data_IF_406493312717
#
_entry.id   IF_406493312717
#
_cell.length_a   1.000
_cell.length_b   1.000
_cell.length_c   1.000
_cell.angle_alpha   90.00
_cell.angle_beta   90.00
_cell.angle_gamma   90.00
#
_symmetry.space_group_name_H-M   'P 1'
#
loop_
_entity.id
_entity.type
_entity.pdbx_description
1 polymer ?
#
# COMPACT_ATOMS: atom_id res chain seq x y z
N UNK A 1 0.27 -94.98 -30.31
CA UNK A 1 1.04 -93.56 -30.76
C UNK A 1 0.48 -92.58 -30.92
N UNK A 2 -0.25 -92.61 -31.66
CA UNK A 2 -1.23 -91.82 -32.56
C UNK A 2 -2.21 -90.58 -31.87
N UNK A 3 -2.61 -90.85 -30.56
CA UNK A 3 -3.32 -89.73 -29.98
C UNK A 3 -2.32 -89.11 -29.61
N UNK A 4 -0.85 -89.56 -28.72
CA UNK A 4 0.03 -88.25 -28.53
C UNK A 4 0.49 -87.35 -29.56
N UNK A 5 0.45 -87.93 -30.76
CA UNK A 5 1.07 -87.40 -32.05
C UNK A 5 -0.39 -85.79 -32.36
N UNK A 6 -1.49 -86.40 -32.57
CA UNK A 6 -3.02 -85.88 -32.74
C UNK A 6 -2.94 -84.71 -31.81
N UNK A 7 -2.31 -84.36 -30.24
CA UNK A 7 -2.55 -83.83 -28.90
C UNK A 7 -1.21 -82.91 -29.53
N UNK A 8 0.10 -83.48 -29.65
CA UNK A 8 0.90 -82.34 -29.73
C UNK A 8 0.78 -81.45 -31.01
N UNK A 9 0.01 -81.69 -32.44
CA UNK A 9 -0.02 -81.31 -33.34
C UNK A 9 -1.31 -80.14 -32.83
N UNK A 10 -2.42 -80.27 -32.10
CA UNK A 10 -3.21 -79.43 -31.34
C UNK A 10 -2.68 -78.26 -30.61
N UNK A 11 -1.22 -78.91 -29.66
CA UNK A 11 -0.90 -77.89 -28.91
C UNK A 11 0.24 -76.97 -29.69
N UNK A 12 0.82 -77.76 -30.88
CA UNK A 12 1.26 -76.55 -31.81
C UNK A 12 0.40 -75.68 -32.34
N UNK A 13 -0.73 -76.00 -32.99
CA UNK A 13 -1.84 -75.08 -33.51
C UNK A 13 -2.19 -74.00 -32.37
N UNK A 14 -2.59 -74.13 -31.48
CA UNK A 14 -2.69 -73.70 -30.48
C UNK A 14 -1.71 -72.48 -29.74
N UNK A 15 -0.35 -72.72 -29.60
CA UNK A 15 0.44 -71.83 -29.56
C UNK A 15 0.72 -71.20 -31.14
N UNK A 16 0.75 -71.50 -31.75
CA UNK A 16 1.16 -70.83 -33.52
C UNK A 16 -0.24 -69.86 -32.86
N UNK A 17 -1.46 -69.60 -33.16
CA UNK A 17 -2.64 -68.75 -33.15
C UNK A 17 -2.29 -67.69 -32.06
N UNK A 18 -1.76 -67.96 -31.12
CA UNK A 18 -1.84 -67.27 -29.31
C UNK A 18 -0.18 -66.79 -30.30
N UNK A 19 0.68 -67.35 -30.69
CA UNK A 19 1.97 -66.27 -31.51
C UNK A 19 1.18 -65.82 -32.13
N UNK A 20 0.57 -65.53 -33.26
CA UNK A 20 0.20 -64.27 -34.08
C UNK A 20 -0.59 -63.35 -33.16
N UNK A 21 -1.69 -63.38 -32.77
CA UNK A 21 -2.25 -62.81 -32.11
C UNK A 21 -1.49 -61.46 -31.17
N UNK A 22 -0.56 -62.80 -30.62
CA UNK A 22 0.43 -61.55 -29.45
C UNK A 22 1.56 -60.26 -30.10
N UNK A 23 1.74 -61.48 -31.32
CA UNK A 23 2.55 -60.48 -32.53
C UNK A 23 1.70 -59.06 -33.33
N UNK A 24 0.49 -59.67 -33.51
CA UNK A 24 -0.73 -58.52 -34.26
C UNK A 24 -0.72 -57.13 -33.58
N UNK A 25 -1.38 -57.87 -31.43
CA UNK A 25 -1.66 -56.87 -30.62
C UNK A 25 -0.44 -55.75 -30.51
N UNK A 26 1.18 -56.72 -30.35
CA UNK A 26 2.14 -55.80 -30.40
C UNK A 26 2.19 -54.63 -31.44
N UNK A 27 2.37 -55.07 -32.30
CA UNK A 27 2.30 -54.17 -33.66
C UNK A 27 1.38 -53.15 -33.79
N UNK A 28 0.43 -53.58 -33.22
CA UNK A 28 -0.86 -52.10 -32.87
C UNK A 28 -0.28 -51.11 -31.78
N UNK A 29 -0.12 -52.04 -31.04
CA UNK A 29 0.55 -51.36 -30.02
C UNK A 29 1.53 -50.31 -29.86
N UNK A 30 2.50 -51.15 -30.59
CA UNK A 30 3.63 -49.93 -31.47
C UNK A 30 3.30 -48.92 -32.49
N UNK A 31 2.55 -48.91 -33.78
CA UNK A 31 2.05 -48.34 -34.29
C UNK A 31 1.16 -47.08 -33.41
N UNK A 32 0.14 -47.73 -32.70
CA UNK A 32 -0.49 -46.46 -32.30
C UNK A 32 0.24 -45.15 -31.26
N UNK A 33 1.35 -46.26 -30.22
CA UNK A 33 2.60 -45.29 -29.91
C UNK A 33 3.06 -44.25 -30.66
N UNK A 34 3.75 -44.82 -31.81
CA UNK A 34 4.16 -44.54 -32.80
C UNK A 34 3.34 -43.06 -33.51
N UNK A 35 2.05 -43.52 -33.42
CA UNK A 35 1.44 -42.08 -34.22
C UNK A 35 1.04 -41.26 -32.99
N UNK A 36 0.97 -41.31 -31.44
CA UNK A 36 0.95 -40.70 -31.52
C UNK A 36 2.13 -40.04 -30.11
N UNK A 37 3.39 -40.56 -30.37
CA UNK A 37 4.47 -39.70 -30.13
C UNK A 37 4.22 -38.49 -30.85
N UNK A 38 4.12 -37.93 -31.83
CA UNK A 38 4.53 -36.07 -31.91
C UNK A 38 3.15 -35.29 -30.87
N UNK A 39 1.99 -35.95 -30.62
CA UNK A 39 1.45 -35.44 -29.75
C UNK A 39 1.78 -35.02 -28.88
N UNK A 40 2.87 -36.33 -28.04
CA UNK A 40 3.22 -36.82 -26.88
C UNK A 40 4.53 -35.32 -26.63
N UNK A 41 5.33 -35.30 -27.40
CA UNK A 41 6.25 -34.10 -27.70
C UNK A 41 5.60 -32.83 -27.64
N UNK A 42 4.87 -32.62 -28.47
CA UNK A 42 3.60 -31.40 -28.12
C UNK A 42 3.46 -31.13 -27.09
N UNK A 43 2.91 -31.68 -26.43
CA UNK A 43 2.80 -31.99 -24.72
C UNK A 43 4.01 -31.39 -23.94
N UNK A 44 4.44 -31.91 -24.21
CA UNK A 44 5.88 -31.58 -23.07
C UNK A 44 6.10 -30.65 -23.66
N UNK A 45 6.07 -29.62 -24.59
CA UNK A 45 7.09 -28.63 -25.08
C UNK A 45 5.73 -27.70 -24.35
N UNK A 46 4.27 -27.57 -24.55
CA UNK A 46 3.41 -26.93 -23.95
C UNK A 46 3.59 -26.94 -22.16
N UNK A 47 4.21 -28.04 -21.75
CA UNK A 47 4.09 -28.25 -20.57
C UNK A 47 5.54 -27.47 -19.96
N UNK A 48 6.75 -27.37 -20.70
CA UNK A 48 7.89 -26.48 -20.76
C UNK A 48 7.57 -24.66 -20.54
N UNK A 49 6.40 -24.64 -21.96
CA UNK A 49 6.22 -23.12 -21.69
C UNK A 49 4.93 -22.45 -20.81
N UNK A 50 4.40 -23.58 -20.07
CA UNK A 50 3.84 -23.27 -18.58
C UNK A 50 4.43 -23.44 -17.77
N UNK A 51 5.35 -24.54 -17.48
CA UNK A 51 6.79 -23.83 -16.15
C UNK A 51 7.14 -22.48 -15.98
N UNK A 52 7.46 -22.15 -17.65
CA UNK A 52 8.23 -20.87 -17.66
C UNK A 52 7.66 -19.57 -16.83
N UNK A 53 6.00 -19.40 -17.85
CA UNK A 53 5.43 -18.96 -17.33
C UNK A 53 5.13 -18.73 -15.84
N UNK A 54 4.67 -19.89 -15.37
CA UNK A 54 4.47 -20.30 -13.70
C UNK A 54 5.83 -19.26 -13.17
N UNK A 55 6.84 -19.73 -13.27
CA UNK A 55 8.42 -19.05 -12.68
C UNK A 55 8.24 -17.38 -12.70
N UNK A 56 8.01 -16.84 -14.40
CA UNK A 56 8.01 -15.30 -14.25
C UNK A 56 6.70 -15.12 -13.37
N UNK A 57 5.05 -15.75 -13.34
CA UNK A 57 4.47 -15.55 -12.38
C UNK A 57 4.50 -14.97 -11.20
N UNK A 58 4.91 -15.68 -10.70
CA UNK A 58 5.99 -16.50 -9.35
C UNK A 58 7.07 -14.72 -9.23
N UNK A 59 7.17 -14.49 -10.20
CA UNK A 59 8.66 -13.15 -9.62
C UNK A 59 8.13 -11.87 -10.13
N UNK A 60 6.47 -11.56 -11.04
CA UNK A 60 5.87 -10.36 -10.95
C UNK A 60 4.76 -10.46 -9.83
N UNK A 61 4.68 -11.17 -8.87
CA UNK A 61 4.46 -11.65 -7.85
C UNK A 61 4.91 -10.64 -7.03
N UNK A 62 6.20 -11.33 -6.40
CA UNK A 62 7.26 -10.76 -5.65
C UNK A 62 7.35 -9.12 -5.53
N UNK A 63 7.47 -8.80 -6.90
CA UNK A 63 7.77 -7.57 -7.31
C UNK A 63 6.85 -6.84 -7.16
N UNK A 64 5.56 -7.09 -7.63
CA UNK A 64 4.27 -6.59 -7.01
C UNK A 64 3.51 -6.19 -5.69
N UNK A 65 4.64 -7.76 -4.72
CA UNK A 65 4.70 -7.33 -2.94
C UNK A 65 5.69 -6.19 -2.43
N UNK A 66 6.88 -6.17 -2.94
CA UNK A 66 7.83 -5.29 -2.99
C UNK A 66 6.82 -3.60 -3.61
N UNK A 67 6.85 -3.65 -4.34
CA UNK A 67 6.28 -2.28 -4.63
C UNK A 67 5.19 -1.66 -3.69
N UNK A 68 3.64 -2.81 -3.89
CA UNK A 68 3.03 -2.55 -2.10
C UNK A 68 3.65 -2.46 -0.98
N UNK A 69 4.80 -2.61 -0.71
CA UNK A 69 5.52 -2.56 0.35
C UNK A 69 6.60 -1.26 0.65
N UNK A 70 6.87 -0.97 -0.56
CA UNK A 70 7.22 0.62 -0.85
C UNK A 70 6.05 1.73 -0.47
N UNK A 71 4.61 1.32 -1.50
CA UNK A 71 3.56 2.11 -1.18
C UNK A 71 3.30 2.48 -0.07
N UNK A 72 3.35 1.44 0.63
CA UNK A 72 2.75 1.82 2.48
C UNK A 72 3.46 2.14 3.15
N UNK A 73 5.05 2.19 2.90
CA UNK A 73 6.09 2.85 3.87
C UNK A 73 6.32 4.26 2.95
N UNK A 74 5.92 4.54 1.68
CA UNK A 74 6.13 5.84 1.38
C UNK A 74 4.82 6.74 1.50
N UNK A 75 3.72 6.18 2.07
CA UNK A 75 2.55 6.79 2.40
C UNK A 75 2.54 7.53 3.93
N UNK A 76 3.30 6.52 4.98
CA UNK A 76 3.63 6.97 6.08
C UNK A 76 4.24 8.37 6.08
N UNK A 77 5.06 8.72 5.37
CA UNK A 77 5.68 10.13 5.14
C UNK A 77 4.67 10.70 4.77
N UNK A 78 3.68 11.56 5.35
CA UNK A 78 2.78 12.72 5.26
C UNK A 78 3.84 13.99 5.25
N UNK A 79 3.46 14.33 4.14
CA UNK A 79 4.57 15.60 3.99
C UNK A 79 4.52 16.92 4.83
N UNK A 80 3.16 17.05 5.30
CA UNK A 80 2.83 17.99 6.02
C UNK A 80 3.64 17.77 7.63
N UNK A 81 3.42 16.55 8.21
CA UNK A 81 4.36 16.08 9.38
C UNK A 81 5.70 16.54 9.45
N UNK A 82 6.34 15.94 8.23
CA UNK A 82 7.91 16.17 7.93
C UNK A 82 8.27 17.54 8.01
N UNK A 83 7.20 18.28 7.26
CA UNK A 83 7.23 19.90 7.36
C UNK A 83 7.48 20.80 9.16
N UNK A 84 6.32 20.03 9.73
CA UNK A 84 6.09 20.33 10.95
C UNK A 84 7.34 19.60 11.81
N UNK A 85 8.21 18.79 11.38
CA UNK A 85 9.26 18.90 12.36
C UNK A 85 10.43 19.46 11.58
N UNK A 86 10.48 19.79 10.44
CA UNK A 86 11.87 20.43 9.72
C UNK A 86 11.46 21.64 10.11
N UNK A 87 10.32 22.18 10.54
CA UNK A 87 9.95 24.24 10.26
C UNK A 87 10.74 24.47 11.78
N UNK A 88 10.86 23.89 13.25
CA UNK A 88 11.73 24.38 14.48
C UNK A 88 13.01 24.65 14.31
N UNK A 89 13.73 23.71 13.92
CA UNK A 89 14.87 23.60 13.34
C UNK A 89 15.59 24.90 12.10
N UNK A 90 14.66 24.88 11.29
CA UNK A 90 15.01 25.92 9.68
C UNK A 90 14.68 27.49 10.66
N UNK A 91 13.75 27.19 11.93
CA UNK A 91 13.03 28.56 12.34
C UNK A 91 14.76 28.89 13.39
N UNK A 92 14.85 28.39 13.81
CA UNK A 92 16.32 28.65 14.36
C UNK A 92 17.21 28.88 14.40
N UNK A 93 17.70 28.48 12.31
CA UNK A 93 18.73 28.41 11.67
C UNK A 93 18.74 29.72 11.70
N UNK A 94 17.35 30.38 10.91
CA UNK A 94 17.32 31.70 10.56
C UNK A 94 17.00 32.66 11.73
N UNK A 95 16.87 32.82 13.02
CA UNK A 95 17.15 32.92 13.90
C UNK A 95 18.39 33.30 14.23
N UNK A 96 19.20 32.46 14.32
CA UNK A 96 20.50 32.37 14.56
C UNK A 96 21.39 33.07 13.67
N UNK A 97 20.71 33.23 11.67
CA UNK A 97 21.44 33.64 11.32
C UNK A 97 21.36 35.30 10.80
N UNK A 98 19.78 35.71 11.36
CA UNK A 98 19.76 37.20 11.62
C UNK A 98 20.76 37.52 12.74
N UNK A 99 21.07 37.05 13.81
CA UNK A 99 21.89 37.46 15.25
C UNK A 99 23.45 37.64 14.69
N UNK A 100 23.63 36.49 13.67
CA UNK A 100 24.88 36.54 13.35
C UNK A 100 25.55 37.48 12.15
N UNK A 101 24.56 37.63 11.51
CA UNK A 101 24.71 38.60 10.09
C UNK A 101 23.95 39.88 10.46
N UNK A 102 23.35 40.35 11.19
CA UNK A 102 22.66 41.12 11.47
C UNK A 102 22.00 41.79 10.62
N UNK A 103 20.81 41.32 9.92
CA UNK A 103 19.63 41.60 9.70
C UNK A 103 19.50 42.28 10.69
N UNK A 104 18.78 43.88 10.39
CA UNK A 104 18.71 44.77 11.70
C UNK A 104 16.99 44.82 12.37
N UNK A 105 16.45 44.08 12.50
CA UNK A 105 15.50 43.74 12.81
C UNK A 105 14.38 44.37 12.17
N UNK A 106 14.64 45.65 11.19
CA UNK A 106 13.88 46.52 10.89
C UNK A 106 13.83 46.57 9.39
N UNK A 107 12.27 45.83 9.24
CA UNK A 107 12.06 46.10 7.68
C UNK A 107 11.77 47.39 7.01
N UNK A 108 13.23 47.70 5.79
CA UNK A 108 12.76 48.45 4.90
C UNK A 108 11.83 49.07 4.29
N UNK A 109 10.90 50.01 4.27
CA UNK A 109 9.99 50.72 3.82
C UNK A 109 9.85 50.19 2.48
N UNK A 110 9.02 50.19 1.67
CA UNK A 110 9.22 50.39 -0.23
C UNK A 110 10.56 51.41 -0.76
N UNK A 111 11.01 51.11 -1.57
CA UNK A 111 11.87 52.14 -2.17
C UNK A 111 13.03 52.59 -1.43
N UNK A 112 13.38 52.20 0.06
CA UNK A 112 14.47 52.55 0.87
C UNK A 112 15.67 51.25 -0.07
N UNK A 113 16.90 51.89 0.36
CA UNK A 113 17.99 50.94 -0.20
C UNK A 113 17.57 49.82 -1.35
N UNK A 114 16.47 49.80 -2.49
CA UNK A 114 15.63 49.32 -3.58
C UNK A 114 14.88 48.03 -2.54
N UNK A 115 14.40 48.33 -1.86
CA UNK A 115 13.51 47.34 -1.07
C UNK A 115 12.43 47.27 -1.94
N UNK A 116 11.57 46.04 -1.76
CA UNK A 116 10.50 46.05 -2.53
C UNK A 116 9.84 44.93 -2.50
N UNK A 117 8.55 44.66 -2.49
CA UNK A 117 7.63 43.31 -2.18
C UNK A 117 8.09 42.81 -0.78
N UNK A 118 8.79 41.26 -1.22
CA UNK A 118 9.25 40.33 0.06
C UNK A 118 10.45 40.77 0.11
N UNK A 119 11.41 41.10 -0.66
CA UNK A 119 12.25 41.30 -0.27
C UNK A 119 12.92 42.90 0.68
N UNK A 120 12.69 42.94 1.78
CA UNK A 120 12.71 44.39 2.59
C UNK A 120 13.51 43.95 3.74
N UNK A 121 14.67 43.31 3.66
CA UNK A 121 15.34 43.00 5.03
C UNK A 121 17.11 43.17 4.31
N UNK A 122 17.30 43.68 4.68
CA UNK A 122 19.14 43.43 4.58
C UNK A 122 20.13 42.61 5.09
N UNK A 123 20.42 41.88 4.44
CA UNK A 123 21.57 40.81 4.78
C UNK A 123 23.12 40.87 4.76
N UNK A 124 24.14 40.96 5.76
CA UNK A 124 25.46 41.18 5.50
C UNK A 124 26.15 39.37 5.20
N UNK A 125 26.55 39.56 3.96
CA UNK A 125 27.35 38.18 3.88
C UNK A 125 28.17 38.31 4.25
N UNK A 126 29.12 37.03 4.50
CA UNK A 126 30.75 37.11 4.94
C UNK A 126 31.72 37.93 3.88
N UNK A 127 31.08 37.97 2.98
CA UNK A 127 32.33 38.69 1.97
C UNK A 127 32.03 40.22 2.28
N UNK A 128 30.90 40.62 3.21
CA UNK A 128 30.76 42.18 4.16
C UNK A 128 30.22 42.55 2.34
N UNK A 129 29.81 41.76 1.72
CA UNK A 129 28.35 42.55 1.03
C UNK A 129 27.22 43.07 1.29
N UNK A 130 26.33 43.37 1.45
CA UNK A 130 24.80 43.93 1.61
C UNK A 130 24.20 43.12 0.53
N UNK A 131 22.80 42.49 1.06
CA UNK A 131 22.05 41.96 -0.26
C UNK A 131 20.67 42.00 0.46
N UNK A 132 19.79 42.35 -0.15
CA UNK A 132 18.27 42.46 0.07
C UNK A 132 17.55 41.14 0.26
N UNK A 133 16.73 40.71 1.26
CA UNK A 133 16.32 39.12 1.37
C UNK A 133 15.47 39.44 1.95
N UNK A 134 14.27 38.25 2.12
CA UNK A 134 13.23 37.80 2.24
C UNK A 134 12.98 37.72 3.67
N UNK A 135 11.78 37.31 3.92
CA UNK A 135 11.77 36.61 5.17
C UNK A 135 12.54 35.28 5.89
N UNK A 136 12.23 34.15 4.49
CA UNK A 136 13.34 33.30 4.48
C UNK A 136 14.96 33.16 4.49
N UNK A 137 14.90 34.48 4.08
CA UNK A 137 16.68 34.52 3.79
C UNK A 137 17.31 33.96 2.42
N UNK A 138 16.40 34.30 1.83
CA UNK A 138 16.14 33.80 0.31
C UNK A 138 16.20 35.44 -0.08
N UNK A 139 17.42 35.31 -1.53
CA UNK A 139 17.47 36.46 -2.69
C UNK A 139 16.67 36.82 -4.03
N UNK A 140 16.46 37.41 -4.51
CA UNK A 140 15.89 37.49 -5.46
C UNK A 140 16.30 36.47 -6.41
N UNK A 141 17.38 36.22 -6.87
CA UNK A 141 17.68 35.13 -7.90
C UNK A 141 17.98 34.09 -7.40
N UNK A 142 17.60 33.40 -5.60
CA UNK A 142 17.92 32.27 -5.06
C UNK A 142 16.12 32.12 -5.34
N UNK A 143 15.21 32.82 -5.47
CA UNK A 143 13.95 32.65 -5.50
C UNK A 143 13.26 32.71 -7.03
N UNK A 144 13.74 33.54 -8.18
CA UNK A 144 13.92 33.22 -9.47
C UNK A 144 14.56 32.03 -9.77
N UNK A 145 15.49 31.27 -9.64
CA UNK A 145 16.21 29.58 -10.16
C UNK A 145 15.00 28.92 -9.10
N UNK A 146 14.45 29.11 -7.75
CA UNK A 146 13.09 28.41 -7.46
C UNK A 146 12.19 28.32 -8.66
N UNK A 147 11.60 29.46 -8.60
CA UNK A 147 10.61 29.40 -9.58
C UNK A 147 10.65 28.78 -11.16
N UNK A 148 12.19 28.76 -11.96
CA UNK A 148 12.48 27.78 -13.03
C UNK A 148 12.29 26.76 -12.31
N UNK A 149 12.22 26.04 -11.27
CA UNK A 149 12.13 24.84 -10.87
C UNK A 149 11.04 24.33 -10.59
N UNK A 150 10.04 25.29 -9.99
CA UNK A 150 8.56 25.01 -9.63
C UNK A 150 7.75 25.69 -10.48
N UNK A 151 7.72 26.09 -11.61
CA UNK A 151 7.03 26.39 -12.55
C UNK A 151 5.29 26.30 -12.33
N UNK A 152 4.79 25.59 -11.52
CA UNK A 152 3.37 25.15 -11.14
C UNK A 152 3.43 25.24 -10.19
N UNK A 153 4.11 25.72 -8.83
CA UNK A 153 4.06 25.83 -7.99
C UNK A 153 3.25 24.75 -6.44
N UNK A 154 3.66 23.65 -7.25
CA UNK A 154 3.12 22.39 -6.60
C UNK A 154 3.74 21.54 -5.29
N UNK A 155 4.89 22.08 -5.40
CA UNK A 155 5.94 22.14 -3.95
C UNK A 155 6.48 22.81 -2.90
N UNK A 156 6.82 24.21 -3.66
CA UNK A 156 6.91 25.18 -3.01
C UNK A 156 5.75 26.21 -3.31
N UNK A 157 4.83 26.45 -2.15
CA UNK A 157 3.65 27.01 -1.47
C UNK A 157 4.58 28.67 -1.85
N UNK A 158 3.77 29.34 -2.80
CA UNK A 158 3.87 30.95 -2.61
C UNK A 158 3.97 31.20 -1.31
N UNK A 159 5.30 31.71 -0.87
CA UNK A 159 5.14 32.93 0.74
C UNK A 159 3.73 33.80 0.60
N UNK A 160 2.96 33.61 1.41
CA UNK A 160 1.80 34.46 1.91
C UNK A 160 2.55 35.91 2.35
N UNK A 161 2.51 36.37 1.17
CA UNK A 161 2.79 37.95 1.68
C UNK A 161 2.07 38.10 2.99
N UNK A 162 2.59 38.29 4.43
CA UNK A 162 1.62 38.48 5.37
C UNK A 162 1.33 40.08 5.13
N UNK A 163 0.77 40.83 4.30
CA UNK A 163 0.29 42.21 3.94
C UNK A 163 -0.69 42.05 5.08
N UNK A 164 -0.78 42.97 6.73
CA UNK A 164 -1.36 43.21 7.68
C UNK A 164 -3.18 42.50 7.59
N UNK A 165 -3.04 41.70 8.62
CA UNK A 165 -4.27 41.38 9.21
C UNK A 165 -4.42 41.30 10.57
N UNK A 166 -3.94 42.80 10.44
CA UNK A 166 -3.92 43.12 12.41
C UNK A 166 -5.62 42.95 12.86
N UNK A 167 -5.78 41.36 12.92
CA UNK A 167 -7.04 41.40 14.00
C UNK A 167 -6.38 41.25 15.46
N UNK A 168 -6.61 42.49 16.16
CA UNK A 168 -7.43 42.66 17.04
C UNK A 168 -8.00 41.36 18.24
N UNK A 169 -7.37 40.30 19.21
CA UNK A 169 -7.94 40.12 20.37
C UNK A 169 -8.51 38.92 19.87
N UNK A 170 -7.67 37.73 20.16
CA UNK A 170 -8.66 36.36 20.46
C UNK A 170 -8.86 36.18 22.01
N UNK A 171 -9.28 37.34 22.45
CA UNK A 171 -10.23 37.42 23.96
C UNK A 171 -11.63 36.53 24.15
N UNK A 172 -12.40 36.39 22.99
CA UNK A 172 -13.61 35.65 23.05
C UNK A 172 -13.21 34.08 23.13
N UNK A 173 -13.87 33.70 24.70
CA UNK A 173 -13.84 32.83 25.02
C UNK A 173 -14.85 31.38 23.97
N UNK A 174 -14.90 30.31 24.14
CA UNK A 174 -14.89 29.89 22.60
C UNK A 174 -16.62 29.23 23.05
N UNK A 175 -17.33 29.70 22.41
CA UNK A 175 -18.98 30.01 22.71
C UNK A 175 -19.52 27.98 22.39
N UNK A 176 -18.47 27.72 21.96
CA UNK A 176 -18.75 26.08 21.62
C UNK A 176 -18.62 25.49 23.21
N UNK A 177 -18.35 25.77 24.23
CA UNK A 177 -18.22 25.65 25.76
C UNK A 177 -19.67 26.09 26.39
N UNK A 178 -20.30 27.21 26.32
CA UNK A 178 -21.76 27.88 26.52
C UNK A 178 -22.74 27.56 26.04
N UNK A 179 -22.45 26.83 24.96
CA UNK A 179 -23.20 26.15 24.18
C UNK A 179 -23.31 24.46 24.73
N UNK A 180 -22.37 23.89 24.63
CA UNK A 180 -22.56 22.64 25.61
C UNK A 180 -22.89 22.68 26.91
N UNK A 181 -22.63 23.69 27.51
CA UNK A 181 -23.32 23.60 29.03
C UNK A 181 -24.70 23.75 28.86
N UNK A 182 -25.55 24.79 28.34
CA UNK A 182 -26.69 24.96 28.09
C UNK A 182 -27.04 23.62 27.63
N UNK A 183 -26.69 23.09 26.61
CA UNK A 183 -27.76 21.76 26.09
C UNK A 183 -27.84 20.61 26.61
N UNK A 184 -27.07 20.42 27.61
CA UNK A 184 -26.71 19.26 28.81
C UNK A 184 -28.13 19.52 30.36
N UNK A 185 -28.29 21.29 29.91
CA UNK A 185 -29.67 21.41 31.22
C UNK A 185 -30.56 21.13 31.33
N UNK A 186 -31.28 20.66 29.83
CA UNK A 186 -32.40 20.46 29.03
C UNK A 186 -32.44 18.62 29.21
N UNK A 187 -31.84 18.30 30.27
CA UNK A 187 -31.53 17.14 29.86
C UNK A 187 -32.06 16.46 31.81
N UNK A 188 -32.50 17.41 32.43
CA UNK A 188 -33.16 16.95 33.92
C UNK A 188 -35.01 16.55 33.57
N UNK A 189 -35.28 15.93 33.65
CA UNK A 189 -36.56 15.37 33.44
C UNK A 189 -37.05 15.36 35.20
N UNK A 190 -37.54 16.23 35.31
CA UNK A 190 -38.69 16.67 36.46
C UNK A 190 -38.99 15.26 37.27
N UNK A 191 -38.86 15.12 38.13
CA UNK A 191 -40.09 13.62 38.80
C UNK A 191 -40.96 14.17 39.63
N UNK A 192 -42.19 13.29 38.53
CA UNK A 192 -43.75 13.08 38.89
C UNK A 192 -43.74 11.64 38.80
N UNK A 193 -43.55 10.50 39.53
CA UNK A 193 -44.66 10.32 41.11
C UNK A 193 -45.70 9.81 40.50
N UNK A 194 -45.91 8.57 40.22
CA UNK A 194 -46.93 7.83 40.40
C UNK A 194 -46.72 6.16 40.33
N UNK A 195 -46.90 5.50 41.59
CA UNK A 195 -47.05 4.03 41.55
C UNK A 195 -48.72 3.51 41.19
N UNK A 196 -48.58 2.21 40.91
CA UNK A 196 -49.14 1.31 41.48
C UNK A 196 -49.62 0.39 40.71
N UNK A 197 -49.26 -1.05 40.48
CA UNK A 197 -49.81 -2.27 40.27
C UNK A 197 -49.60 -3.27 39.53
N UNK A 198 -48.92 -4.42 39.40
CA UNK A 198 -50.02 -6.07 39.27
C UNK A 198 -49.19 -6.99 38.01
N UNK A 199 -48.44 -7.73 38.13
CA UNK A 199 -48.39 -9.05 37.70
C UNK A 199 -50.05 -9.86 37.95
N UNK A 200 -50.18 -10.73 36.73
CA UNK A 200 -49.74 -11.97 36.38
C UNK A 200 -49.60 -12.75 35.08
N UNK A 201 -49.11 -13.78 34.50
CA UNK A 201 -49.49 -14.93 33.90
C UNK A 201 -48.43 -15.31 32.81
N UNK A 202 -47.66 -16.28 32.86
CA UNK A 202 -47.07 -17.29 31.65
C UNK A 202 -48.19 -17.96 30.92
N UNK A 203 -47.96 -18.55 30.18
CA UNK A 203 -46.99 -19.39 29.28
C UNK A 203 -47.25 -19.20 27.49
N UNK A 204 -46.16 -20.23 27.39
CA UNK A 204 -45.94 -21.00 26.11
C UNK A 204 -44.79 -20.96 24.79
N UNK A 205 -43.80 -21.53 24.94
CA UNK A 205 -42.71 -22.04 24.20
C UNK A 205 -43.69 -22.51 22.62
N UNK A 206 -42.88 -22.30 21.30
CA UNK A 206 -42.43 -23.10 21.21
C UNK A 206 -41.26 -22.70 19.73
N UNK A 207 -40.34 -23.47 19.35
CA UNK A 207 -39.67 -23.56 18.03
C UNK A 207 -38.52 -22.36 17.41
N UNK A 208 -37.98 -22.56 16.55
CA UNK A 208 -37.36 -23.48 15.72
C UNK A 208 -35.64 -22.44 15.21
N UNK A 209 -34.53 -23.08 15.14
CA UNK A 209 -33.59 -22.94 13.88
C UNK A 209 -32.62 -23.34 14.43
N UNK A 210 -31.48 -24.51 14.28
CA UNK A 210 -30.95 -24.84 12.77
C UNK A 210 -29.66 -23.44 12.54
N UNK A 211 -28.91 -23.57 12.11
CA UNK A 211 -27.87 -24.62 11.76
C UNK A 211 -26.50 -23.68 11.17
N UNK A 212 -25.42 -24.73 11.04
CA UNK A 212 -24.01 -24.22 10.30
C UNK A 212 -23.43 -23.74 10.91
N UNK A 213 -22.54 -24.20 11.60
CA UNK A 213 -20.86 -23.64 10.78
C UNK A 213 -19.66 -24.98 10.85
N UNK A 214 -19.78 -25.60 10.29
CA UNK A 214 -18.42 -26.33 9.65
C UNK A 214 -17.64 -25.44 8.78
N UNK A 215 -16.37 -25.38 9.29
CA UNK A 215 -15.36 -25.21 8.76
C UNK A 215 -14.03 -25.82 8.91
N UNK A 216 -13.26 -26.36 8.45
CA UNK A 216 -12.90 -27.71 9.03
C UNK A 216 -11.03 -27.24 9.08
N UNK A 217 -10.28 -27.01 10.07
CA UNK A 217 -9.04 -26.81 10.20
C UNK A 217 -7.92 -27.75 9.10
N UNK A 218 -7.26 -26.99 8.06
CA UNK A 218 -6.46 -27.77 7.40
C UNK A 218 -4.88 -27.21 7.55
N UNK A 219 -4.10 -27.96 8.40
CA UNK A 219 -2.98 -28.00 9.11
C UNK A 219 -1.85 -27.60 7.91
N UNK A 220 -0.90 -26.63 8.39
CA UNK A 220 0.39 -26.40 7.71
C UNK A 220 1.56 -27.51 6.97
N UNK A 221 1.93 -27.62 6.09
CA UNK A 221 2.84 -28.52 5.80
C UNK A 221 4.47 -28.16 5.93
N UNK A 222 5.40 -28.78 6.82
CA UNK A 222 6.13 -28.20 7.12
C UNK A 222 7.28 -28.90 5.84
N UNK A 223 8.00 -28.46 5.22
CA UNK A 223 9.08 -28.75 3.77
C UNK A 223 10.11 -28.53 4.87
N UNK A 224 10.74 -29.55 4.88
CA UNK A 224 12.55 -29.83 5.40
C UNK A 224 13.18 -29.95 4.23
N UNK A 225 14.03 -28.86 4.25
CA UNK A 225 15.52 -28.74 3.67
C UNK A 225 15.85 -30.13 3.78
N UNK A 226 16.49 -31.05 3.00
CA UNK A 226 17.68 -31.67 2.85
C UNK A 226 18.91 -30.33 2.09
N UNK A 227 19.99 -30.66 3.35
CA UNK A 227 21.23 -30.33 2.66
C UNK A 227 21.91 -31.31 2.58
N UNK A 228 22.47 -31.75 1.56
CA UNK A 228 23.40 -32.91 0.86
C UNK A 228 24.39 -32.34 1.02
N UNK A 229 25.49 -32.74 1.37
CA UNK A 229 26.91 -32.59 1.17
C UNK A 229 27.31 -33.96 1.20
#
# INVERSE_FOLDING_TARGET
MWRRAVHLQNVVATLQILTSRLSDTSALMRQYYEAHLPEIIELDTHIKAIAEIDVENANALKISQATKTLWYEAEQFRIPDLWHIASPPRQKVLAMREKLLGTGGRRFPQGVHGAYGRFNRLQKTLDGRERLVDLEGKTESEVEEEQRIDEEGAFISPAKEDIEDVVEHPSIKPMWLLRFFTSWAKWRPSTSAVATRQTPVSPVSPAETREAEMDGLSAPVKIEKAASL
#
